data_IF_297384042143
#
_entry.id   IF_297384042143
#
_cell.length_a   1.000
_cell.length_b   1.000
_cell.length_c   1.000
_cell.angle_alpha   90.00
_cell.angle_beta   90.00
_cell.angle_gamma   90.00
#
_symmetry.space_group_name_H-M   'P 1'
#
loop_
_entity.id
_entity.type
_entity.pdbx_description
1 polymer ?
#
# COMPACT_ATOMS: atom_id res chain seq x y z
N UNK A 1 6.15 -24.05 18.13
CA UNK A 1 7.68 -23.99 18.42
C UNK A 1 7.81 -23.76 16.94
N UNK A 2 8.79 -22.44 16.34
CA UNK A 2 9.32 -22.97 15.20
C UNK A 2 10.65 -23.72 14.71
N UNK A 3 10.70 -24.69 13.96
CA UNK A 3 11.99 -25.24 13.53
C UNK A 3 13.18 -24.58 13.39
N UNK A 4 13.96 -24.89 14.05
CA UNK A 4 15.98 -24.30 14.24
C UNK A 4 15.81 -23.41 13.09
N UNK A 5 15.97 -23.81 11.44
CA UNK A 5 15.66 -23.18 10.29
C UNK A 5 14.96 -22.17 10.03
N UNK A 6 13.49 -22.07 10.17
CA UNK A 6 12.47 -20.62 10.31
C UNK A 6 12.98 -19.79 11.21
N UNK A 7 13.45 -20.56 12.49
CA UNK A 7 13.81 -19.27 13.80
C UNK A 7 14.96 -18.57 12.76
N UNK A 8 15.65 -19.15 12.00
CA UNK A 8 17.32 -18.12 11.79
C UNK A 8 16.67 -17.46 10.43
N UNK A 9 15.71 -18.07 9.88
CA UNK A 9 15.37 -16.64 8.45
C UNK A 9 14.32 -15.92 9.40
N UNK A 10 13.30 -15.94 10.02
CA UNK A 10 12.79 -15.09 10.64
C UNK A 10 13.39 -14.17 11.42
N UNK A 11 14.80 -14.49 12.29
CA UNK A 11 15.53 -13.19 12.78
C UNK A 11 16.00 -12.68 11.50
N UNK A 12 16.63 -13.40 10.72
CA UNK A 12 17.35 -12.30 9.18
C UNK A 12 16.41 -11.44 8.43
N UNK A 13 14.95 -12.05 8.43
CA UNK A 13 14.01 -11.02 8.44
C UNK A 13 13.53 -9.80 9.47
N UNK A 14 13.61 -9.73 10.14
CA UNK A 14 13.62 -8.90 11.47
C UNK A 14 14.81 -8.13 11.28
N UNK A 15 16.11 -8.37 11.11
CA UNK A 15 17.33 -7.50 10.98
C UNK A 15 17.22 -6.80 10.07
N UNK A 16 16.56 -7.59 8.53
CA UNK A 16 16.54 -6.85 7.17
C UNK A 16 15.32 -5.52 6.87
N UNK A 17 14.25 -6.19 8.30
CA UNK A 17 13.05 -4.88 8.26
C UNK A 17 13.82 -3.83 9.32
N UNK A 18 14.43 -3.85 10.19
CA UNK A 18 15.23 -3.13 10.98
C UNK A 18 16.33 -1.96 10.30
N UNK A 19 16.69 -2.51 9.61
CA UNK A 19 18.07 -1.71 8.55
C UNK A 19 17.50 -0.56 7.87
N UNK A 20 16.17 -1.29 7.07
CA UNK A 20 15.73 -0.28 6.15
C UNK A 20 14.77 0.63 6.65
N UNK A 21 13.98 0.64 7.88
CA UNK A 21 13.53 1.47 8.48
C UNK A 21 14.50 2.37 9.36
N UNK A 22 15.30 1.36 9.74
CA UNK A 22 16.82 2.86 11.04
C UNK A 22 17.88 3.17 10.21
N UNK A 23 17.92 3.00 9.01
CA UNK A 23 18.91 2.92 7.97
C UNK A 23 20.23 1.88 8.59
N UNK A 24 21.92 2.89 8.89
CA UNK A 24 22.56 2.13 9.08
C UNK A 24 22.87 1.97 10.47
N UNK A 25 23.01 0.41 11.10
CA UNK A 25 22.91 0.39 12.48
C UNK A 25 24.25 -0.96 12.74
N UNK A 26 25.20 -0.38 13.71
CA UNK A 26 25.69 -1.47 14.48
C UNK A 26 25.37 -2.39 14.63
N UNK A 27 26.42 -3.84 15.19
CA UNK A 27 25.48 -4.96 15.69
C UNK A 27 25.40 -5.13 17.18
N UNK A 28 25.77 -4.31 18.15
CA UNK A 28 25.43 -3.97 19.16
C UNK A 28 23.55 -3.12 19.10
N UNK A 29 23.41 -2.02 18.07
CA UNK A 29 22.44 -1.77 18.17
C UNK A 29 21.04 -2.47 17.44
N UNK A 30 21.69 -3.49 16.41
CA UNK A 30 20.81 -4.61 15.89
C UNK A 30 20.33 -5.15 17.04
N UNK A 31 21.04 -5.54 17.81
CA UNK A 31 20.87 -6.92 19.23
C UNK A 31 19.64 -6.46 20.10
N UNK A 32 19.99 -5.01 20.34
CA UNK A 32 19.25 -4.24 21.11
C UNK A 32 17.72 -3.98 20.79
N UNK A 33 17.69 -3.30 19.53
CA UNK A 33 16.55 -3.30 19.05
C UNK A 33 15.61 -4.43 19.05
N UNK A 34 16.48 -5.53 18.10
CA UNK A 34 15.34 -6.95 17.55
C UNK A 34 15.67 -7.56 19.01
N UNK A 35 15.87 -7.59 20.02
CA UNK A 35 16.20 -8.48 21.47
C UNK A 35 16.60 -9.75 20.45
N UNK A 36 17.58 -10.04 19.63
CA UNK A 36 18.19 -10.97 19.56
C UNK A 36 19.90 -10.86 20.12
N UNK A 37 20.36 -11.89 20.83
CA UNK A 37 21.73 -12.08 21.56
C UNK A 37 22.93 -11.39 20.48
N UNK A 38 23.53 -11.02 20.82
CA UNK A 38 24.57 -10.70 19.96
C UNK A 38 25.80 -11.75 19.17
N UNK A 39 25.54 -12.84 19.79
CA UNK A 39 26.19 -13.99 19.13
C UNK A 39 25.69 -14.51 18.18
N UNK A 40 24.09 -14.15 18.00
CA UNK A 40 23.63 -14.50 17.02
C UNK A 40 23.40 -13.71 16.06
N UNK A 41 23.22 -12.65 16.39
CA UNK A 41 23.65 -11.10 15.39
C UNK A 41 25.07 -11.06 14.44
N UNK A 42 25.55 -11.47 15.34
CA UNK A 42 27.40 -11.58 14.64
C UNK A 42 26.83 -12.97 13.39
N UNK A 43 26.39 -14.21 13.76
CA UNK A 43 26.14 -15.16 12.83
C UNK A 43 25.76 -14.85 11.78
N UNK A 44 23.92 -14.02 11.87
CA UNK A 44 23.24 -13.70 10.92
C UNK A 44 23.60 -12.65 10.13
N UNK A 45 24.62 -11.81 10.47
CA UNK A 45 24.85 -10.38 9.98
C UNK A 45 25.96 -10.82 8.48
N UNK A 46 27.00 -11.59 9.14
CA UNK A 46 27.85 -12.71 7.69
C UNK A 46 26.58 -13.19 7.12
N UNK A 47 26.11 -13.61 7.83
CA UNK A 47 25.66 -14.62 6.37
C UNK A 47 24.60 -13.57 5.44
N UNK A 48 24.33 -12.63 5.69
CA UNK A 48 23.27 -11.51 5.11
C UNK A 48 24.33 -10.60 4.22
N UNK A 49 25.63 -10.46 5.01
CA UNK A 49 26.90 -9.68 4.19
C UNK A 49 27.12 -10.96 3.03
N UNK A 50 27.66 -12.54 3.20
CA UNK A 50 27.78 -13.19 2.24
C UNK A 50 26.19 -13.19 0.83
N UNK A 51 25.62 -13.49 1.72
CA UNK A 51 24.60 -12.68 0.42
C UNK A 51 24.04 -11.70 -0.32
N UNK A 52 24.89 -10.77 -0.15
CA UNK A 52 24.81 -9.40 -0.52
C UNK A 52 23.36 -8.96 -0.12
N UNK A 53 23.00 -9.19 0.80
CA UNK A 53 21.44 -9.12 1.40
C UNK A 53 21.51 -7.60 2.17
N UNK A 54 22.50 -7.39 2.65
CA UNK A 54 23.20 -5.72 3.51
C UNK A 54 24.67 -5.50 2.94
N UNK A 55 25.12 -3.87 3.34
CA UNK A 55 26.71 -4.36 3.07
C UNK A 55 26.87 -2.96 4.01
N UNK A 56 28.06 -3.17 4.35
CA UNK A 56 29.20 -2.46 5.41
C UNK A 56 29.44 -0.98 4.75
N UNK A 57 28.85 -0.31 6.00
CA UNK A 57 29.07 1.01 5.93
C UNK A 57 29.85 2.12 6.96
N UNK A 58 31.19 2.17 6.37
CA UNK A 58 32.17 3.36 7.14
C UNK A 58 31.81 3.79 7.67
N UNK A 59 31.33 4.29 8.83
CA UNK A 59 30.51 5.50 9.62
C UNK A 59 31.30 5.49 10.72
N UNK A 60 32.40 5.87 10.82
CA UNK A 60 33.28 6.16 12.41
C UNK A 60 32.51 7.36 13.24
N UNK A 61 31.79 6.69 14.34
CA UNK A 61 31.37 7.32 14.99
C UNK A 61 32.06 7.51 16.03
N UNK A 62 32.75 7.95 17.00
CA UNK A 62 33.20 7.80 17.64
C UNK A 62 32.93 8.09 18.86
N UNK A 63 32.31 6.98 19.72
CA UNK A 63 32.31 6.82 20.69
C UNK A 63 32.87 6.47 22.19
N UNK A 64 33.56 6.51 22.70
CA UNK A 64 34.22 6.01 24.18
C UNK A 64 35.19 4.67 23.51
N UNK A 65 35.99 4.75 22.60
CA UNK A 65 36.56 3.74 22.28
C UNK A 65 36.57 2.19 21.09
N UNK A 66 37.10 2.10 20.05
CA UNK A 66 37.13 1.02 19.25
C UNK A 66 36.26 1.63 18.02
N UNK A 67 36.41 1.42 16.57
CA UNK A 67 35.03 1.85 15.73
C UNK A 67 34.83 1.06 15.35
N UNK A 68 33.07 0.76 15.85
CA UNK A 68 32.32 0.09 15.26
C UNK A 68 31.80 0.13 14.19
N UNK A 69 31.71 -0.17 12.93
CA UNK A 69 31.23 -1.12 12.02
C UNK A 69 29.95 -1.01 11.52
N UNK A 70 29.17 -0.05 10.63
CA UNK A 70 27.79 -0.43 10.98
C UNK A 70 27.28 -0.97 9.40
N UNK A 71 25.93 -1.35 9.48
CA UNK A 71 25.86 -2.03 7.93
C UNK A 71 24.34 -1.51 7.76
N UNK A 72 24.15 -1.70 6.48
CA UNK A 72 22.57 -1.09 6.33
C UNK A 72 22.01 -2.65 5.13
N UNK A 73 21.26 -1.83 4.74
CA UNK A 73 20.09 -3.10 3.70
C UNK A 73 20.79 -2.26 2.20
N UNK A 74 21.15 -3.74 1.94
CA UNK A 74 21.48 -3.65 0.32
C UNK A 74 20.30 -3.00 -0.33
N UNK A 75 19.81 -1.89 -1.01
CA UNK A 75 18.63 -1.51 -1.68
C UNK A 75 18.62 -2.13 -3.10
N UNK A 76 19.56 -2.71 -3.62
CA UNK A 76 19.66 -3.15 -5.27
C UNK A 76 19.15 -4.50 -4.54
N UNK A 77 19.38 -5.52 -3.67
CA UNK A 77 19.48 -7.12 -3.22
C UNK A 77 17.72 -7.18 -3.75
N UNK A 78 16.98 -6.64 -3.87
CA UNK A 78 15.36 -7.12 -4.38
C UNK A 78 15.00 -5.59 -4.82
N UNK A 79 14.25 -6.22 -5.18
CA UNK A 79 12.61 -5.46 -6.38
C UNK A 79 11.89 -5.30 -6.53
N UNK A 80 10.79 -4.34 -5.82
CA UNK A 80 9.49 -4.67 -6.16
C UNK A 80 8.93 -4.34 -7.72
N UNK A 81 8.20 -5.09 -8.72
CA UNK A 81 7.44 -4.20 -9.72
C UNK A 81 5.99 -3.92 -9.42
N UNK A 82 5.77 -2.15 -9.07
CA UNK A 82 4.57 -2.26 -9.10
C UNK A 82 3.39 -2.06 -10.46
N UNK A 83 2.30 -2.64 -10.68
CA UNK A 83 1.44 -2.36 -11.42
C UNK A 83 0.60 -1.48 -10.83
N UNK A 84 0.28 -0.26 -11.60
CA UNK A 84 -1.06 0.22 -11.04
C UNK A 84 -2.31 0.83 -11.78
N UNK A 85 -2.99 0.41 -12.06
CA UNK A 85 -4.56 0.54 -12.98
C UNK A 85 -5.32 1.90 -12.23
N UNK A 86 -4.92 2.62 -12.87
CA UNK A 86 -5.98 4.44 -12.63
C UNK A 86 -6.68 5.11 -13.72
N UNK A 87 -7.28 6.10 -12.95
CA UNK A 87 -7.66 7.22 -13.75
C UNK A 87 -6.96 8.55 -14.12
N UNK A 88 -6.22 8.52 -15.49
CA UNK A 88 -5.63 9.99 -15.41
C UNK A 88 -5.79 10.83 -16.25
N UNK A 89 -6.66 12.19 -15.78
CA UNK A 89 -7.42 13.10 -17.02
C UNK A 89 -8.16 12.18 -17.72
N UNK A 90 -8.82 11.71 -16.98
CA UNK A 90 -10.28 10.52 -17.73
C UNK A 90 -9.80 9.92 -18.64
N UNK A 91 -8.81 9.46 -18.48
CA UNK A 91 -8.39 7.99 -19.06
C UNK A 91 -7.65 7.38 -18.81
N UNK A 92 -8.18 5.89 -18.91
CA UNK A 92 -7.45 4.87 -17.89
C UNK A 92 -5.95 4.43 -18.46
N UNK A 93 -5.54 4.57 -17.25
CA UNK A 93 -3.87 4.69 -17.80
C UNK A 93 -3.16 3.67 -16.77
N UNK A 94 -2.49 2.52 -17.47
CA UNK A 94 -1.42 1.93 -16.33
C UNK A 94 -0.03 2.34 -16.37
N UNK A 95 0.59 1.98 -15.12
CA UNK A 95 2.20 2.50 -14.76
C UNK A 95 2.44 0.97 -14.65
N UNK A 96 3.96 0.83 -14.95
CA UNK A 96 4.79 0.09 -14.57
C UNK A 96 5.52 0.49 -14.04
N UNK A 97 6.01 0.64 -12.73
CA UNK A 97 7.55 0.72 -11.66
C UNK A 97 7.96 -0.21 -11.23
N UNK A 98 9.49 0.12 -11.18
CA UNK A 98 10.53 -0.90 -10.48
C UNK A 98 11.06 0.23 -9.55
N UNK A 99 10.82 -0.68 -8.15
CA UNK A 99 11.50 0.17 -7.49
C UNK A 99 12.59 -1.22 -6.66
N UNK A 100 13.56 -0.17 -5.89
CA UNK A 100 14.26 -0.86 -4.79
C UNK A 100 13.75 -1.11 -3.50
N UNK A 101 14.59 -1.64 -2.58
CA UNK A 101 14.43 -1.91 -1.06
C UNK A 101 13.76 -0.90 -0.67
N UNK A 102 14.40 0.45 -1.11
CA UNK A 102 14.34 1.92 -0.43
C UNK A 102 13.47 2.62 -1.12
N UNK A 103 12.46 2.46 -1.83
CA UNK A 103 11.62 2.70 -2.45
C UNK A 103 12.28 3.88 -3.67
N UNK A 104 13.71 3.77 -3.85
CA UNK A 104 14.24 4.53 -4.70
C UNK A 104 13.66 3.93 -6.44
N UNK A 105 12.91 4.76 -7.39
CA UNK A 105 12.44 4.14 -8.46
C UNK A 105 13.76 4.10 -9.84
N UNK A 106 13.56 2.98 -10.12
CA UNK A 106 14.66 2.29 -11.26
C UNK A 106 13.74 2.90 -12.25
N UNK A 107 12.66 2.86 -12.80
CA UNK A 107 11.96 2.52 -14.15
C UNK A 107 10.68 3.02 -13.99
N UNK A 108 9.94 3.57 -14.88
CA UNK A 108 8.62 3.86 -15.03
C UNK A 108 8.19 3.67 -16.26
N UNK A 109 7.47 3.60 -16.45
CA UNK A 109 6.40 3.36 -17.92
C UNK A 109 5.00 3.59 -17.57
N UNK A 110 4.18 4.71 -18.09
CA UNK A 110 2.98 4.42 -18.02
C UNK A 110 2.38 4.26 -19.47
N UNK A 111 1.22 3.71 -19.88
CA UNK A 111 0.33 3.15 -20.56
C UNK A 111 -0.82 3.55 -21.08
N UNK A 112 -1.27 3.83 -22.07
CA UNK A 112 -2.62 3.85 -22.52
C UNK A 112 -3.87 2.09 -22.41
N UNK A 113 -4.34 2.15 -21.58
CA UNK A 113 -4.89 0.42 -20.54
C UNK A 113 -6.43 1.16 -21.56
N UNK A 114 -6.98 1.52 -22.71
CA UNK A 114 -8.08 1.25 -22.96
C UNK A 114 -8.24 -0.09 -23.52
N UNK A 115 -7.35 -0.73 -23.98
CA UNK A 115 -6.98 -2.20 -24.28
C UNK A 115 -6.33 -2.87 -23.53
N UNK A 116 -5.99 -2.64 -22.50
CA UNK A 116 -5.76 -3.68 -21.88
C UNK A 116 -6.28 -4.87 -21.20
N UNK A 117 -5.43 -6.13 -21.73
CA UNK A 117 -5.86 -7.39 -21.53
C UNK A 117 -4.73 -8.45 -20.44
N UNK A 118 -5.67 -9.12 -20.45
CA UNK A 118 -4.13 -10.19 -19.70
C UNK A 118 -3.55 -10.55 -20.66
N UNK A 119 -3.08 -10.73 -21.78
CA UNK A 119 -1.76 -10.66 -22.96
C UNK A 119 -1.12 -9.72 -22.77
N UNK A 120 -1.50 -8.41 -22.78
CA UNK A 120 -0.68 -7.36 -23.15
C UNK A 120 0.17 -7.24 -21.66
N UNK A 121 -0.59 -7.69 -20.18
CA UNK A 121 -0.04 -7.35 -19.08
C UNK A 121 1.10 -8.86 -18.77
N UNK A 122 0.51 -9.74 -19.28
CA UNK A 122 1.86 -10.49 -19.28
C UNK A 122 2.89 -10.50 -20.42
N UNK A 123 2.88 -10.23 -21.36
CA UNK A 123 3.64 -9.55 -22.18
C UNK A 123 4.69 -8.58 -21.54
N UNK A 124 4.33 -7.12 -20.94
CA UNK A 124 4.75 -5.94 -20.50
C UNK A 124 5.72 -6.54 -18.98
N UNK A 125 4.84 -7.92 -18.19
CA UNK A 125 5.26 -8.32 -16.95
C UNK A 125 6.45 -8.95 -17.65
N UNK A 126 6.68 -9.91 -18.20
CA UNK A 126 7.06 -11.06 -18.33
C UNK A 126 8.75 -9.94 -18.84
N UNK A 127 8.90 -8.80 -20.47
CA UNK A 127 9.51 -8.42 -20.38
C UNK A 127 10.11 -7.50 -19.41
N UNK A 128 9.47 -6.67 -18.61
CA UNK A 128 10.03 -6.26 -16.96
C UNK A 128 11.21 -6.90 -16.40
N UNK A 129 10.14 -8.45 -16.31
CA UNK A 129 11.18 -9.52 -15.00
C UNK A 129 12.04 -10.01 -15.70
N UNK A 130 12.69 -9.99 -17.19
CA UNK A 130 13.75 -10.01 -18.13
C UNK A 130 14.45 -9.16 -17.97
N UNK A 131 14.26 -8.10 -17.81
CA UNK A 131 15.29 -6.99 -17.79
C UNK A 131 15.47 -6.56 -16.40
N UNK A 132 14.91 -6.61 -15.53
CA UNK A 132 15.51 -6.70 -13.55
C UNK A 132 15.31 -7.48 -13.13
N UNK A 133 16.23 -8.60 -13.51
CA UNK A 133 16.48 -9.55 -13.01
C UNK A 133 16.29 -9.82 -11.38
N UNK A 134 16.86 -8.60 -10.19
CA UNK A 134 16.37 -8.50 -8.79
C UNK A 134 14.78 -8.23 -8.61
N UNK A 135 13.78 -8.55 -9.78
CA UNK A 135 12.34 -8.16 -9.23
C UNK A 135 12.06 -9.63 -8.55
N UNK A 136 11.30 -9.56 -7.38
CA UNK A 136 10.73 -10.88 -6.16
C UNK A 136 10.06 -10.94 -5.95
N UNK A 137 9.21 -9.93 -6.01
CA UNK A 137 7.18 -9.98 -6.48
C UNK A 137 7.02 -8.83 -7.08
N UNK A 138 5.86 -9.38 -7.65
CA UNK A 138 4.78 -7.96 -7.94
C UNK A 138 3.44 -7.72 -7.50
N UNK A 139 3.16 -6.46 -7.80
CA UNK A 139 1.78 -6.06 -6.80
C UNK A 139 1.63 -5.07 -7.53
N UNK A 140 0.10 -6.04 -7.80
CA UNK A 140 -1.05 -5.21 -8.85
C UNK A 140 -2.11 -4.72 -7.75
N UNK A 141 -2.09 -3.17 -8.54
CA UNK A 141 -2.99 -2.88 -7.67
C UNK A 141 -4.75 -2.64 -8.72
N UNK A 142 -5.55 -2.61 -8.47
CA UNK A 142 -6.68 -3.39 -9.24
C UNK A 142 -7.79 -2.53 -8.67
N UNK A 143 -8.46 -1.21 -9.30
CA UNK A 143 -10.25 -1.02 -8.94
C UNK A 143 -11.13 -1.70 -9.20
N UNK A 144 -11.19 -2.24 -8.02
CA UNK A 144 -12.27 -3.77 -7.95
C UNK A 144 -11.93 -4.69 -6.99
N UNK A 145 -12.48 -5.98 -6.90
CA UNK A 145 -12.81 -6.79 -5.74
C UNK A 145 -12.26 -8.47 -6.71
N UNK A 146 -11.35 -8.49 -5.61
CA UNK A 146 -10.97 -10.04 -5.77
C UNK A 146 -12.20 -11.43 -5.09
N UNK A 147 -12.43 -11.88 -5.41
CA UNK A 147 -13.42 -12.65 -4.84
C UNK A 147 -13.26 -14.41 -5.16
N UNK A 148 -12.79 -15.19 -4.46
CA UNK A 148 -12.32 -16.74 -4.85
C UNK A 148 -11.10 -16.73 -6.34
N UNK A 149 -9.85 -15.76 -5.62
CA UNK A 149 -9.28 -15.97 -7.07
C UNK A 149 -9.33 -15.01 -8.57
N UNK A 150 -10.78 -14.40 -8.55
CA UNK A 150 -11.42 -14.02 -9.62
C UNK A 150 -11.61 -12.57 -9.15
N UNK A 151 -11.21 -11.67 -10.43
CA UNK A 151 -11.86 -10.08 -10.65
C UNK A 151 -12.94 -10.36 -10.89
N UNK A 152 -13.54 -10.16 -9.85
CA UNK A 152 -15.28 -9.36 -9.81
C UNK A 152 -16.25 -8.58 -10.40
N UNK A 153 -15.44 -7.28 -9.79
CA UNK A 153 -16.29 -6.30 -10.26
C UNK A 153 -15.08 -5.14 -10.44
N UNK A 154 -14.82 -4.67 -11.69
CA UNK A 154 -13.56 -4.00 -11.88
C UNK A 154 -14.26 -3.04 -13.08
N UNK A 155 -13.37 -1.98 -13.27
CA UNK A 155 -13.94 -0.57 -14.22
C UNK A 155 -13.54 -0.99 -14.89
N UNK A 156 -12.52 -2.69 -15.64
CA UNK A 156 -11.98 -2.67 -16.46
C UNK A 156 -12.58 -4.08 -17.39
N UNK A 157 -13.35 -3.71 -17.82
CA UNK A 157 -13.94 -5.14 -18.48
C UNK A 157 -13.65 -6.67 -19.03
N UNK A 158 -11.91 -5.85 -19.46
CA UNK A 158 -11.07 -7.05 -19.87
C UNK A 158 -10.27 -7.46 -19.51
N UNK A 159 -10.28 -7.08 -18.13
CA UNK A 159 -10.02 -8.12 -16.94
C UNK A 159 -11.60 -8.73 -16.18
N UNK A 160 -12.02 -8.87 -16.40
CA UNK A 160 -13.14 -9.56 -15.68
C UNK A 160 -13.22 -10.62 -15.50
N UNK A 161 -13.43 -11.61 -14.59
CA UNK A 161 -13.63 -12.94 -14.38
C UNK A 161 -12.37 -13.43 -14.39
N UNK A 162 -10.74 -12.64 -14.47
CA UNK A 162 -9.71 -13.48 -15.10
C UNK A 162 -8.93 -13.71 -13.26
N UNK A 163 -8.54 -15.24 -13.69
CA UNK A 163 -7.73 -15.14 -12.50
C UNK A 163 -6.25 -14.34 -12.44
N UNK A 164 -6.46 -13.07 -11.99
CA UNK A 164 -5.33 -12.39 -12.51
C UNK A 164 -3.48 -13.14 -11.89
N UNK A 165 -3.85 -13.38 -10.42
CA UNK A 165 -2.56 -13.75 -9.64
C UNK A 165 -2.10 -14.94 -10.46
N UNK A 166 -3.14 -16.33 -10.25
CA UNK A 166 -2.41 -17.52 -10.73
C UNK A 166 -1.92 -17.25 -12.23
N UNK A 167 -2.76 -16.58 -12.73
CA UNK A 167 -2.44 -16.35 -14.65
C UNK A 167 -1.14 -15.49 -14.54
N UNK A 168 -0.30 -14.51 -13.52
CA UNK A 168 0.41 -13.67 -13.89
C UNK A 168 1.87 -15.08 -13.18
N UNK A 169 1.75 -15.43 -12.01
CA UNK A 169 2.50 -16.39 -11.48
C UNK A 169 2.92 -17.23 -12.07
N UNK A 170 2.01 -18.06 -12.78
CA UNK A 170 2.45 -19.07 -13.80
C UNK A 170 2.91 -18.52 -15.16
N UNK A 171 3.29 -17.55 -15.45
CA UNK A 171 4.20 -16.97 -16.50
C UNK A 171 5.74 -16.54 -15.97
N UNK A 172 5.84 -16.19 -14.93
CA UNK A 172 6.95 -15.50 -14.51
C UNK A 172 7.60 -16.50 -13.18
N UNK A 173 6.66 -17.15 -12.92
CA UNK A 173 7.55 -17.94 -11.89
C UNK A 173 7.57 -16.95 -10.67
N UNK A 174 7.11 -15.68 -10.22
CA UNK A 174 7.28 -15.21 -9.25
C UNK A 174 5.82 -15.16 -8.29
N UNK A 175 5.89 -14.40 -6.93
CA UNK A 175 4.61 -14.32 -6.44
C UNK A 175 4.21 -12.43 -6.71
N UNK A 176 2.74 -12.83 -7.30
CA UNK A 176 1.67 -11.79 -7.32
C UNK A 176 0.85 -11.13 -6.94
N UNK A 177 0.99 -10.25 -5.74
CA UNK A 177 0.16 -9.67 -4.96
C UNK A 177 -0.73 -8.64 -5.56
N UNK A 178 -2.06 -8.57 -5.31
CA UNK A 178 -3.32 -7.90 -5.74
C UNK A 178 -4.11 -7.28 -4.70
N UNK A 179 -4.04 -5.36 -4.42
CA UNK A 179 -4.47 -5.54 -3.44
C UNK A 179 -5.60 -4.34 -4.42
N UNK A 180 -6.24 -3.44 -3.59
CA UNK A 180 -7.66 -2.33 -4.12
C UNK A 180 -6.59 -1.46 -4.14
N UNK A 181 -7.15 -0.13 -4.94
CA UNK A 181 -6.68 0.83 -5.07
C UNK A 181 -6.70 1.84 -4.04
N UNK A 182 -8.09 1.93 -3.34
CA UNK A 182 -7.98 2.22 -2.21
C UNK A 182 -7.39 2.03 -0.64
N UNK A 183 -7.34 0.97 -0.77
CA UNK A 183 -6.94 0.08 -0.25
C UNK A 183 -5.30 0.40 0.58
N UNK A 184 -4.56 0.33 -1.08
CA UNK A 184 -3.16 0.29 -1.27
C UNK A 184 -3.17 2.41 -0.88
N UNK A 185 -3.83 2.94 -1.27
CA UNK A 185 -3.46 4.48 -1.08
C UNK A 185 -3.96 5.06 0.68
N UNK A 186 -4.51 4.17 1.63
CA UNK A 186 -4.37 3.98 2.78
C UNK A 186 -3.14 4.14 2.93
N UNK A 187 -2.59 2.64 2.70
CA UNK A 187 -1.57 2.27 3.12
C UNK A 187 -0.39 3.54 3.08
N UNK A 188 -0.62 3.62 1.52
CA UNK A 188 0.70 4.81 1.11
C UNK A 188 0.20 6.13 2.10
N UNK A 189 -0.74 6.36 2.49
CA UNK A 189 -0.94 7.34 3.45
C UNK A 189 -0.37 7.03 4.31
N UNK A 190 -0.54 6.43 5.57
CA UNK A 190 0.09 5.35 6.93
C UNK A 190 1.85 5.88 6.92
N UNK A 191 2.01 5.46 5.45
CA UNK A 191 3.71 5.36 5.42
C UNK A 191 4.36 6.79 5.30
N UNK A 192 3.16 8.15 5.60
CA UNK A 192 3.59 9.48 5.93
C UNK A 192 4.26 8.90 7.47
N UNK A 193 4.95 10.27 7.70
CA UNK A 193 5.12 10.76 9.49
C UNK A 193 3.99 10.59 9.92
N UNK A 194 3.02 10.08 10.33
CA UNK A 194 1.60 10.29 11.01
C UNK A 194 1.81 8.80 11.79
N UNK A 195 0.73 9.15 13.12
CA UNK A 195 0.83 8.47 14.65
C UNK A 195 -0.50 7.39 14.32
N UNK A 196 -1.23 7.86 13.92
CA UNK A 196 -2.86 7.40 13.79
C UNK A 196 -2.95 6.11 13.25
N UNK A 197 -3.41 5.13 13.89
CA UNK A 197 -3.27 3.65 13.26
C UNK A 197 -5.23 3.40 13.08
N UNK A 198 -6.87 4.80 13.28
CA UNK A 198 -7.58 4.35 12.99
C UNK A 198 -7.97 5.42 11.66
N UNK A 199 -7.52 4.74 10.09
CA UNK A 199 -7.63 6.18 9.45
C UNK A 199 -8.44 5.13 8.48
N UNK A 200 -9.38 6.39 8.30
CA UNK A 200 -10.41 6.17 7.03
C UNK A 200 -10.16 7.30 5.63
N UNK A 201 -9.80 6.07 4.16
CA UNK A 201 -9.60 6.95 3.42
C UNK A 201 -11.06 6.84 2.38
N UNK A 202 -11.53 7.77 2.21
CA UNK A 202 -12.56 7.66 1.44
C UNK A 202 -12.09 9.22 0.03
N UNK A 203 -12.25 7.79 -1.52
CA UNK A 203 -11.69 8.39 -2.60
C UNK A 203 -12.87 8.31 -3.51
N UNK A 204 -12.77 9.74 -4.39
CA UNK A 204 -14.03 10.14 -5.37
C UNK A 204 -13.26 10.71 -6.55
N UNK A 205 -13.24 9.46 -7.51
CA UNK A 205 -13.14 9.63 -9.07
C UNK A 205 -13.85 10.74 -9.41
N UNK A 206 -13.39 11.44 -11.12
CA UNK A 206 -14.66 11.90 -11.69
C UNK A 206 -15.17 11.21 -12.54
N UNK A 207 -14.71 9.79 -12.83
CA UNK A 207 -15.87 9.08 -13.87
C UNK A 207 -16.20 8.06 -13.00
N UNK A 208 -15.79 7.43 -12.36
CA UNK A 208 -16.35 6.11 -11.45
C UNK A 208 -16.98 6.33 -9.93
N UNK A 209 -17.48 5.53 -9.27
CA UNK A 209 -18.18 5.25 -8.53
C UNK A 209 -17.31 5.42 -7.49
N UNK A 210 -17.28 5.92 -6.34
CA UNK A 210 -16.47 6.26 -5.22
C UNK A 210 -16.38 4.97 -4.29
N UNK A 211 -14.86 5.22 -3.92
CA UNK A 211 -14.81 3.99 -2.70
C UNK A 211 -14.25 4.08 -2.07
N UNK A 212 -13.58 3.28 -0.14
CA UNK A 212 -12.77 3.41 0.67
C UNK A 212 -12.05 2.63 0.92
N UNK A 213 -10.82 3.02 1.85
CA UNK A 213 -9.85 2.48 2.47
C UNK A 213 -10.19 2.43 4.18
N UNK A 214 -10.21 1.39 4.84
CA UNK A 214 -10.37 0.89 5.93
C UNK A 214 -9.15 0.67 6.45
N UNK A 215 -8.10 1.31 7.41
CA UNK A 215 -6.98 0.68 8.04
C UNK A 215 -7.89 1.06 9.96
N UNK A 216 -7.77 -0.36 10.34
CA UNK A 216 -8.08 -0.04 11.45
C UNK A 216 -7.10 -0.90 12.26
N UNK A 217 -6.76 -0.39 13.37
CA UNK A 217 -5.75 -1.08 14.45
C UNK A 217 -4.14 -1.01 13.84
N UNK A 218 -4.31 0.19 12.80
CA UNK A 218 -2.64 -0.29 12.21
C UNK A 218 -3.20 -1.11 11.20
N UNK A 219 -4.23 -1.97 10.56
CA UNK A 219 -4.65 -2.84 9.65
C UNK A 219 -5.33 -2.68 8.09
N UNK A 220 -4.88 -3.15 7.60
CA UNK A 220 -6.48 -2.80 6.57
C UNK A 220 -7.40 -3.83 6.31
N UNK A 221 -8.58 -3.49 6.98
CA UNK A 221 -9.49 -3.87 6.92
C UNK A 221 -10.13 -4.35 5.87
N UNK A 222 -10.53 -5.66 5.09
CA UNK A 222 -11.01 -6.05 4.13
C UNK A 222 -12.50 -6.94 4.16
N UNK A 223 -11.97 -7.37 5.20
CA UNK A 223 -13.93 -8.03 5.36
C UNK A 223 -13.43 -9.71 4.57
N UNK A 224 -14.70 -10.52 4.99
CA UNK A 224 -14.65 -11.56 4.30
C UNK A 224 -14.38 -12.19 3.00
N UNK A 225 -14.68 -10.83 2.20
CA UNK A 225 -14.53 -11.64 1.04
C UNK A 225 -14.16 -10.17 0.03
N UNK A 226 -13.49 -8.87 0.94
CA UNK A 226 -12.56 -7.80 0.39
C UNK A 226 -13.83 -7.10 0.18
N UNK A 227 -15.06 -6.98 0.65
CA UNK A 227 -16.25 -5.69 0.22
C UNK A 227 -16.05 -4.66 1.02
N UNK A 228 -15.42 -4.74 2.29
CA UNK A 228 -14.96 -3.61 3.22
C UNK A 228 -14.25 -2.26 2.56
N UNK A 229 -15.25 -1.28 2.72
CA UNK A 229 -14.94 -0.14 2.22
C UNK A 229 -16.01 0.28 0.80
N UNK A 230 -16.43 -0.53 -0.21
CA UNK A 230 -17.12 -0.97 -1.38
C UNK A 230 -18.35 0.28 -1.06
N UNK A 231 -18.28 1.48 -0.89
CA UNK A 231 -19.17 2.35 -0.53
C UNK A 231 -20.09 3.14 -1.57
N UNK A 232 -20.11 2.50 -2.78
CA UNK A 232 -20.63 2.67 -3.74
C UNK A 232 -22.14 1.32 -3.72
N UNK A 233 -22.36 0.75 -2.53
CA UNK A 233 -23.22 -0.15 -2.69
C UNK A 233 -24.04 -0.10 -1.24
N UNK A 234 -23.54 0.74 -0.54
CA UNK A 234 -24.49 1.63 0.73
C UNK A 234 -25.93 1.95 -0.18
N UNK A 235 -26.91 1.72 0.44
CA UNK A 235 -28.06 2.03 0.28
C UNK A 235 -28.91 3.03 0.70
N UNK A 236 -28.08 4.18 -0.21
CA UNK A 236 -28.71 5.53 -0.48
C UNK A 236 -28.99 6.02 -1.65
N UNK A 237 -29.79 4.69 -2.03
CA UNK A 237 -30.61 4.45 -3.57
C UNK A 237 -30.39 5.37 -4.56
N UNK A 238 -28.53 5.41 -4.70
CA UNK A 238 -27.95 6.37 -5.59
C UNK A 238 -27.37 5.32 -7.24
N UNK A 239 -28.09 5.65 -8.18
CA UNK A 239 -27.87 5.26 -8.94
C UNK A 239 -26.68 5.65 -10.08
N UNK A 240 -25.26 4.89 -9.60
CA UNK A 240 -23.88 5.39 -10.48
C UNK A 240 -23.94 5.56 -11.35
N UNK A 241 -24.61 4.83 -12.79
CA UNK A 241 -24.17 4.69 -13.85
C UNK A 241 -24.66 5.88 -14.43
N UNK A 242 -25.74 6.58 -13.58
CA UNK A 242 -26.58 7.86 -14.10
C UNK A 242 -26.19 9.25 -13.09
N UNK A 243 -25.04 8.93 -12.66
CA UNK A 243 -24.82 9.67 -11.29
C UNK A 243 -24.39 11.06 -11.57
N UNK A 244 -24.95 12.04 -11.13
CA UNK A 244 -24.54 13.35 -11.47
C UNK A 244 -23.16 14.10 -10.57
N UNK A 245 -22.08 13.80 -11.31
CA UNK A 245 -20.59 14.03 -10.46
C UNK A 245 -20.58 15.57 -10.48
N UNK A 246 -21.53 16.32 -10.23
CA UNK A 246 -21.29 17.94 -10.06
C UNK A 246 -20.98 18.37 -8.78
N UNK A 247 -20.22 19.03 -8.09
CA UNK A 247 -19.43 19.70 -7.04
C UNK A 247 -19.98 19.25 -5.93
N UNK A 248 -21.88 19.80 -5.72
CA UNK A 248 -23.02 20.22 -4.85
C UNK A 248 -23.71 18.68 -4.44
N UNK A 249 -23.47 17.22 -5.37
CA UNK A 249 -23.70 16.66 -5.08
C UNK A 249 -22.76 15.36 -4.63
N UNK A 250 -21.30 15.51 -5.10
CA UNK A 250 -20.48 14.86 -4.32
C UNK A 250 -20.26 15.61 -2.95
N UNK A 251 -20.52 16.68 -2.53
CA UNK A 251 -20.58 17.53 -1.63
C UNK A 251 -21.38 16.62 -0.32
N UNK A 252 -22.39 16.64 -1.05
CA UNK A 252 -23.92 16.12 -0.19
C UNK A 252 -23.29 14.18 0.02
N UNK A 253 -22.76 13.54 -1.35
CA UNK A 253 -22.77 11.73 -0.28
C UNK A 253 -21.55 12.23 0.37
N UNK A 254 -20.11 13.00 0.49
CA UNK A 254 -19.30 13.17 1.38
C UNK A 254 -19.99 13.07 2.79
N UNK A 255 -20.61 14.27 2.99
CA UNK A 255 -21.36 14.75 4.22
C UNK A 255 -22.07 13.15 4.63
N UNK A 256 -22.71 12.52 4.07
CA UNK A 256 -22.94 11.23 4.74
C UNK A 256 -22.25 10.04 4.77
N UNK A 257 -21.15 10.18 3.89
CA UNK A 257 -20.06 9.04 4.10
C UNK A 257 -19.39 9.12 5.29
N UNK A 258 -19.12 10.84 6.06
CA UNK A 258 -18.49 11.09 6.69
C UNK A 258 -19.43 10.75 8.07
N UNK A 259 -20.23 10.70 7.91
CA UNK A 259 -21.49 10.55 8.95
C UNK A 259 -21.54 8.73 9.68
N UNK A 260 -21.26 8.55 8.31
CA UNK A 260 -21.37 6.99 8.71
C UNK A 260 -20.15 6.26 9.29
N UNK A 261 -19.20 6.59 8.41
CA UNK A 261 -17.43 6.28 9.03
C UNK A 261 -17.03 6.60 10.22
N UNK A 262 -18.23 7.89 11.17
CA UNK A 262 -18.06 8.36 12.58
C UNK A 262 -18.87 7.11 12.92
N UNK A 263 -20.31 6.72 12.59
CA UNK A 263 -20.59 5.90 13.31
C UNK A 263 -20.42 4.25 13.97
N UNK A 264 -19.63 3.97 12.21
CA UNK A 264 -19.23 2.49 12.42
C UNK A 264 -17.93 2.15 13.17
N UNK A 265 -16.73 3.68 12.54
CA UNK A 265 -14.99 3.24 12.88
C UNK A 265 -15.22 4.22 13.60
N UNK A 266 -15.37 5.12 14.09
CA UNK A 266 -14.91 6.53 14.91
C UNK A 266 -13.32 6.71 15.15
N UNK A 267 -13.07 7.09 13.64
CA UNK A 267 -11.77 6.82 13.24
C UNK A 267 -10.90 8.20 13.49
N UNK A 268 -9.54 8.00 13.74
CA UNK A 268 -8.73 9.13 14.05
C UNK A 268 -8.62 10.25 13.24
N UNK A 269 -8.40 9.75 11.98
CA UNK A 269 -8.41 10.79 10.74
C UNK A 269 -9.49 9.90 9.44
N UNK A 270 -9.89 11.00 9.05
CA UNK A 270 -10.69 10.64 7.56
C UNK A 270 -9.86 11.57 6.54
N UNK A 271 -9.33 10.73 5.78
CA UNK A 271 -8.31 11.16 4.77
C UNK A 271 -9.61 11.60 3.42
N UNK A 272 -9.97 12.33 2.67
CA UNK A 272 -10.63 12.56 1.58
C UNK A 272 -10.30 12.99 0.37
N UNK A 273 -9.78 11.93 -0.24
CA UNK A 273 -9.12 11.84 -1.55
C UNK A 273 -10.29 11.95 -3.13
N UNK A 274 -9.65 13.52 -3.41
CA UNK A 274 -10.81 14.07 -4.89
C UNK A 274 -9.76 14.98 -5.64
N UNK A 275 -9.90 15.21 -6.91
CA UNK A 275 -9.96 16.18 -7.45
C UNK A 275 -10.59 17.32 -7.66
N UNK A 276 -11.96 17.37 -7.26
CA UNK A 276 -13.32 18.28 -7.47
C UNK A 276 -12.44 19.65 -6.59
N UNK A 277 -12.75 20.71 -7.40
CA UNK A 277 -12.59 21.74 -6.32
C UNK A 277 -13.79 22.73 -5.72
N UNK A 278 -13.56 22.44 -4.27
CA UNK A 278 -14.73 22.59 -3.14
C UNK A 278 -14.10 24.19 -2.51
N UNK A 279 -14.10 24.73 -2.75
CA UNK A 279 -13.57 25.72 -1.94
C UNK A 279 -13.10 25.63 -0.99
N UNK A 280 -12.11 24.85 -0.87
CA UNK A 280 -11.48 24.14 0.12
C UNK A 280 -11.37 24.43 1.51
N UNK A 281 -11.49 25.40 2.24
CA UNK A 281 -11.29 25.89 4.09
C UNK A 281 -13.02 25.83 4.37
N UNK A 282 -13.86 26.57 3.26
CA UNK A 282 -15.15 26.33 4.26
C UNK A 282 -15.44 25.18 3.97
N UNK A 283 -15.32 24.11 2.87
CA UNK A 283 -16.69 22.89 3.13
C UNK A 283 -16.10 22.08 3.78
N UNK A 284 -14.90 22.16 4.21
CA UNK A 284 -13.61 21.25 5.49
C UNK A 284 -14.31 21.53 7.29
N UNK A 285 -14.42 23.19 6.98
CA UNK A 285 -15.35 23.51 8.65
C UNK A 285 -16.46 23.17 8.53
N UNK A 286 -17.40 23.26 7.16
CA UNK A 286 -18.95 22.86 7.27
C UNK A 286 -19.06 21.58 7.85
N UNK A 287 -17.92 20.58 6.99
CA UNK A 287 -18.10 18.78 7.57
C UNK A 287 -18.06 19.22 9.02
N UNK A 288 -16.87 19.57 9.92
CA UNK A 288 -16.53 19.17 10.76
C UNK A 288 -17.47 20.13 11.96
N UNK A 289 -18.42 21.43 11.77
CA UNK A 289 -19.36 21.72 12.52
C UNK A 289 -20.46 20.80 12.49
N UNK A 290 -21.01 20.23 11.48
CA UNK A 290 -22.05 19.38 10.95
C UNK A 290 -21.71 18.11 11.98
N UNK A 291 -20.43 17.54 12.11
CA UNK A 291 -20.19 16.60 12.71
C UNK A 291 -20.14 16.88 14.54
N UNK A 292 -19.53 18.09 14.70
CA UNK A 292 -20.10 18.92 16.14
C UNK A 292 -21.33 18.46 16.64
N UNK A 293 -22.09 19.51 15.80
CA UNK A 293 -23.71 19.14 15.40
C UNK A 293 -24.44 17.75 16.46
N UNK A 294 -23.84 17.00 15.53
CA UNK A 294 -24.07 15.38 15.65
C UNK A 294 -23.84 14.87 17.02
N UNK A 295 -22.32 14.90 17.46
CA UNK A 295 -21.37 14.00 18.46
C UNK A 295 -20.75 15.33 19.07
N UNK A 296 -21.29 16.34 20.05
CA UNK A 296 -21.30 17.19 20.83
C UNK A 296 -20.18 17.05 22.04
N UNK A 297 -20.11 15.72 22.27
CA UNK A 297 -19.34 14.76 23.46
C UNK A 297 -18.24 14.27 22.99
N UNK A 298 -18.18 14.04 21.29
CA UNK A 298 -16.68 13.38 21.03
C UNK A 298 -15.48 14.48 20.65
N UNK A 299 -14.38 13.74 20.64
CA UNK A 299 -13.07 14.18 19.94
C UNK A 299 -13.24 14.06 18.44
N UNK A 300 -13.39 14.83 17.67
CA UNK A 300 -13.90 15.16 16.49
C UNK A 300 -12.57 14.34 15.44
N UNK A 301 -12.42 13.39 14.45
CA UNK A 301 -11.64 13.15 13.59
C UNK A 301 -10.90 14.24 13.22
N UNK A 302 -9.51 14.18 12.84
CA UNK A 302 -8.49 14.97 11.91
C UNK A 302 -9.27 14.31 10.04
N UNK A 303 -9.82 16.14 9.52
CA UNK A 303 -10.35 15.60 8.11
C UNK A 303 -9.55 16.24 7.62
N UNK A 304 -8.94 15.22 6.35
CA UNK A 304 -7.55 15.63 5.40
C UNK A 304 -8.19 15.65 4.05
N UNK A 305 -8.53 16.91 3.38
CA UNK A 305 -8.25 16.99 1.57
C UNK A 305 -7.40 16.33 1.21
N UNK A 306 -6.63 15.55 0.27
CA UNK A 306 -6.17 14.79 -0.44
C UNK A 306 -6.36 15.08 -1.86
N UNK A 307 -5.65 15.85 -3.01
CA UNK A 307 -4.92 15.26 -4.17
C UNK A 307 -3.67 14.42 -4.48
N UNK A 308 -3.30 13.55 -3.61
CA UNK A 308 -2.27 12.71 -3.70
C UNK A 308 -2.47 11.40 -3.84
N UNK A 309 -4.17 11.31 -3.94
CA UNK A 309 -4.17 9.75 -4.25
C UNK A 309 -3.42 8.69 -5.21
N UNK A 310 -3.15 9.16 -6.41
CA UNK A 310 -1.94 8.47 -7.52
C UNK A 310 -0.74 8.01 -6.59
N UNK A 311 -0.43 9.46 -5.76
CA UNK A 311 1.26 9.10 -5.28
C UNK A 311 1.25 8.25 -4.22
N UNK A 312 -0.03 8.47 -3.05
CA UNK A 312 -0.06 7.25 -1.83
C UNK A 312 -0.75 6.15 -2.38
N UNK A 313 -1.44 5.75 -3.37
CA UNK A 313 -1.52 4.51 -3.91
C UNK A 313 -0.09 3.55 -4.65
N UNK A 314 0.38 4.25 -5.27
CA UNK A 314 2.02 4.15 -5.46
C UNK A 314 2.68 3.69 -4.66
N UNK A 315 2.99 4.48 -3.66
CA UNK A 315 3.25 3.97 -2.38
C UNK A 315 3.50 3.39 -1.63
N UNK A 316 1.68 2.77 -1.15
CA UNK A 316 1.20 2.04 -0.47
C UNK A 316 0.96 0.48 -1.66
N UNK A 317 1.02 0.13 -2.64
CA UNK A 317 1.49 -0.88 -3.55
C UNK A 317 2.87 -1.43 -2.97
N UNK A 318 3.84 -0.40 -3.21
CA UNK A 318 5.10 -0.66 -3.49
C UNK A 318 5.33 -0.89 -1.26
N UNK A 319 4.75 -0.50 -0.94
CA UNK A 319 5.00 -0.69 0.75
C UNK A 319 4.34 -2.41 0.68
N UNK A 320 2.82 -2.61 0.65
CA UNK A 320 2.41 -4.00 0.50
C UNK A 320 3.47 -5.09 -0.24
N UNK A 321 3.94 -4.74 -1.32
CA UNK A 321 5.05 -5.07 -1.86
C UNK A 321 6.57 -6.14 -0.57
N UNK A 322 6.88 -4.77 -0.14
CA UNK A 322 7.66 -4.78 0.87
C UNK A 322 7.77 -5.56 2.18
N UNK A 323 6.62 -5.33 2.56
CA UNK A 323 6.04 -6.04 3.88
C UNK A 323 5.78 -7.48 3.56
N UNK A 324 5.42 -8.30 2.27
CA UNK A 324 6.03 -9.45 1.74
C UNK A 324 6.95 -9.92 1.55
N UNK A 325 7.64 -9.23 0.98
CA UNK A 325 9.09 -9.69 0.91
C UNK A 325 9.69 -10.04 2.60
N UNK A 326 9.59 -9.21 3.54
CA UNK A 326 9.76 -9.08 4.59
C UNK A 326 9.46 -9.87 5.92
N UNK A 327 8.01 -10.04 6.05
CA UNK A 327 7.25 -10.88 7.01
C UNK A 327 6.82 -12.36 6.28
N UNK A 328 6.54 -12.35 4.71
CA UNK A 328 6.19 -13.86 4.26
C UNK A 328 4.85 -14.16 4.42
N UNK A 329 4.14 -12.98 4.40
CA UNK A 329 2.49 -12.94 5.02
C UNK A 329 1.84 -13.76 4.55
N UNK A 330 1.93 -15.02 3.73
CA UNK A 330 1.51 -15.68 2.83
C UNK A 330 -0.29 -15.90 3.23
N UNK A 331 -0.46 -15.66 4.15
CA UNK A 331 -1.75 -15.55 4.47
C UNK A 331 -2.67 -14.27 4.62
N UNK A 332 -2.54 -13.25 4.19
CA UNK A 332 -3.85 -12.20 3.52
C UNK A 332 -4.93 -12.46 3.59
N UNK A 333 -4.87 -13.73 3.21
CA UNK A 333 -6.35 -14.76 3.15
C UNK A 333 -7.32 -14.52 5.10
N UNK A 334 -7.88 -13.79 4.89
CA UNK A 334 -8.91 -13.39 5.81
C UNK A 334 -9.74 -12.80 5.35
#
# INVERSE_FOLDING_TARGET
>A
MALPRDLKELNKRKIKSILRQHGAMTKAEIAEVTDISVVTVNKLIRALEEGDEIIEQDNSVVTGGRRAISYKINPNFQQVLVVSLQEKWKKITYSFSVYNLLGEVEFVEDMSGEDLDIHALKRNIKDLVCAFSKISCIVIGVPGIEIGGRLRAMDFPLLLNVHLRETLESEVNLPVLVETDTNAAILGYKNRPVTEDNIVGLYYPERFPPGAGLLMNGEILKGKNGLAGEIKYMPLQIDWDNFDFSVDKIKEHIRKMVLLTMSFYDPETIVIYTNFYFGQKDFMEELTQGLAEVYPYASLPEMVLSRKFTSDYRIGLFAFGVDYLENNLTDWRI
#
